data_IF_736702937254
#
_entry.id   IF_736702937254
#
_cell.length_a   1.000
_cell.length_b   1.000
_cell.length_c   1.000
_cell.angle_alpha   90.00
_cell.angle_beta   90.00
_cell.angle_gamma   90.00
#
_symmetry.space_group_name_H-M   'P 1'
#
loop_
_entity.id
_entity.type
_entity.pdbx_description
1 polymer ?
#
# COMPACT_ATOMS: atom_id res chain seq x y z
N UNK A 1 -16.74 23.33 -3.79
CA UNK A 1 -15.76 23.22 -3.42
C UNK A 1 -15.76 23.19 -1.39
N UNK A 2 -16.00 22.20 -1.03
CA UNK A 2 -15.82 21.82 0.36
C UNK A 2 -14.16 22.51 1.02
N UNK A 3 -14.89 23.21 1.32
CA UNK A 3 -13.64 23.79 2.20
C UNK A 3 -12.63 22.93 3.36
N UNK A 4 -12.19 22.24 3.21
CA UNK A 4 -11.17 21.00 4.48
C UNK A 4 -10.60 22.36 5.97
N UNK A 5 -11.31 22.31 6.56
CA UNK A 5 -10.05 22.62 8.10
C UNK A 5 -8.87 22.32 8.38
N UNK A 6 -8.31 23.74 8.77
CA UNK A 6 -6.56 23.37 9.15
C UNK A 6 -6.69 22.24 9.86
N UNK A 7 -7.69 21.68 10.55
CA UNK A 7 -7.74 20.10 11.74
C UNK A 7 -8.02 19.20 11.26
N UNK A 8 -8.80 19.03 10.00
CA UNK A 8 -8.57 18.08 9.26
C UNK A 8 -7.34 17.41 8.04
N UNK A 9 -6.91 18.48 7.96
CA UNK A 9 -5.58 18.72 6.97
C UNK A 9 -4.42 17.89 7.86
N UNK A 10 -4.28 18.45 9.17
CA UNK A 10 -3.86 17.79 10.55
C UNK A 10 -4.15 16.51 10.70
N UNK A 11 -5.03 16.15 10.90
CA UNK A 11 -5.46 14.74 11.49
C UNK A 11 -5.40 13.74 10.15
N UNK A 12 -5.64 14.01 8.88
CA UNK A 12 -4.86 13.22 7.95
C UNK A 12 -3.75 12.89 7.95
N UNK A 13 -2.81 14.05 7.62
CA UNK A 13 -1.31 13.90 8.39
C UNK A 13 -0.51 12.88 8.98
N UNK A 14 -1.54 13.26 9.89
CA UNK A 14 -1.07 12.10 11.54
C UNK A 14 -1.59 10.70 11.11
N UNK A 15 -2.85 10.39 10.58
CA UNK A 15 -3.13 9.11 9.93
C UNK A 15 -1.74 8.70 9.19
N UNK A 16 -1.66 9.25 7.93
CA UNK A 16 -0.70 8.58 7.06
C UNK A 16 1.02 8.93 7.63
N UNK A 17 1.48 9.56 8.41
CA UNK A 17 2.86 9.34 9.42
C UNK A 17 2.13 7.89 10.29
N UNK A 18 1.10 7.74 10.72
CA UNK A 18 0.79 6.86 11.47
C UNK A 18 1.14 5.49 10.38
N UNK A 19 0.32 5.17 9.55
CA UNK A 19 0.62 4.46 8.38
C UNK A 19 1.86 4.01 8.03
N UNK A 20 3.06 5.17 7.63
CA UNK A 20 4.15 5.13 7.22
C UNK A 20 4.78 4.48 8.15
N UNK A 21 4.86 4.60 9.28
CA UNK A 21 5.44 4.04 10.57
C UNK A 21 5.21 2.60 10.98
N UNK A 22 3.90 2.49 11.33
CA UNK A 22 3.12 1.16 11.41
C UNK A 22 3.50 0.19 10.59
N UNK A 23 2.82 0.59 9.30
CA UNK A 23 2.39 -0.04 8.25
C UNK A 23 3.95 -1.42 7.61
N UNK A 24 4.96 -0.74 7.96
CA UNK A 24 5.75 -1.48 7.06
C UNK A 24 6.33 -2.59 8.31
N UNK A 25 6.67 -2.08 9.80
CA UNK A 25 6.82 -3.13 10.89
C UNK A 25 5.64 -3.92 10.74
N UNK A 26 4.46 -3.68 10.66
CA UNK A 26 3.22 -4.66 10.89
C UNK A 26 3.47 -6.01 9.94
N UNK A 27 3.80 -5.05 8.50
CA UNK A 27 3.63 -6.32 7.60
C UNK A 27 5.14 -7.01 7.78
N UNK A 28 6.62 -6.77 7.79
CA UNK A 28 7.49 -7.17 8.53
C UNK A 28 7.43 -8.50 9.29
N UNK A 29 6.34 -7.71 10.47
CA UNK A 29 6.10 -8.98 11.61
C UNK A 29 5.31 -9.83 11.30
N UNK A 30 4.33 -9.61 10.36
CA UNK A 30 3.60 -10.88 10.00
C UNK A 30 4.76 -11.79 9.39
N UNK A 31 5.14 -11.05 8.52
CA UNK A 31 6.13 -12.17 7.58
C UNK A 31 7.19 -12.98 8.49
N UNK A 32 7.85 -12.63 9.49
CA UNK A 32 8.47 -13.41 10.54
C UNK A 32 7.59 -13.89 11.39
N UNK A 33 6.65 -13.94 11.66
CA UNK A 33 5.49 -15.05 12.03
C UNK A 33 5.64 -15.94 10.88
N UNK A 34 5.29 -16.05 9.90
CA UNK A 34 4.84 -17.35 8.79
C UNK A 34 6.48 -17.76 8.61
N UNK A 35 7.36 -17.06 8.70
CA UNK A 35 8.71 -17.87 8.33
C UNK A 35 9.38 -18.36 9.87
N UNK A 36 8.68 -18.16 10.75
CA UNK A 36 8.74 -19.35 12.22
C UNK A 36 7.97 -20.23 12.06
N UNK A 37 6.66 -19.96 11.51
CA UNK A 37 6.03 -21.08 11.17
C UNK A 37 6.30 -22.40 10.10
N UNK A 38 6.70 -21.91 8.93
CA UNK A 38 6.85 -22.39 7.71
C UNK A 38 8.13 -22.81 6.89
N UNK A 39 8.89 -22.28 7.85
CA UNK A 39 11.23 -22.28 7.71
C UNK A 39 11.36 -21.46 6.53
N UNK A 40 10.09 -21.02 5.42
CA UNK A 40 10.55 -20.44 4.20
C UNK A 40 10.50 -19.18 4.22
N UNK A 41 10.79 -17.87 3.75
CA UNK A 41 10.61 -16.88 3.64
C UNK A 41 9.71 -16.40 2.65
N UNK A 42 7.81 -16.04 2.89
CA UNK A 42 7.56 -15.73 2.14
C UNK A 42 7.44 -14.26 1.90
N UNK A 43 7.64 -13.67 0.74
CA UNK A 43 7.97 -12.50 0.11
C UNK A 43 6.05 -12.17 -0.38
N UNK A 44 6.14 -10.87 0.77
CA UNK A 44 4.33 -10.31 -0.24
C UNK A 44 4.57 -9.34 -1.04
N UNK A 45 4.23 -8.82 -1.89
CA UNK A 45 4.77 -7.72 -2.96
C UNK A 45 2.97 -6.90 -3.05
N UNK A 46 3.18 -5.93 -3.53
CA UNK A 46 2.15 -5.09 -3.12
C UNK A 46 1.08 -5.53 -4.30
N UNK A 47 1.40 -6.25 -5.33
CA UNK A 47 0.49 -6.67 -6.38
C UNK A 47 -0.73 -7.71 -5.04
N UNK A 48 0.15 -8.92 -4.73
CA UNK A 48 -0.41 -10.04 -4.17
C UNK A 48 -1.53 -9.47 -2.94
N UNK A 49 -1.11 -8.53 -2.10
CA UNK A 49 -1.81 -7.41 -1.34
C UNK A 49 -3.40 -7.36 -1.92
N UNK A 50 -2.98 -6.10 -3.13
CA UNK A 50 -3.91 -5.73 -3.87
C UNK A 50 -4.89 -6.74 -4.32
N UNK A 51 -4.26 -8.03 -4.90
CA UNK A 51 -5.15 -9.16 -5.45
C UNK A 51 -5.98 -9.94 -4.43
N UNK A 52 -5.17 -9.63 -2.96
CA UNK A 52 -5.63 -10.76 -1.87
C UNK A 52 -6.88 -9.66 -1.36
N UNK A 53 -6.64 -8.06 -1.09
CA UNK A 53 -7.68 -7.18 -1.01
C UNK A 53 -9.13 -7.26 -1.80
N UNK A 54 -9.14 -7.64 -2.65
CA UNK A 54 -10.15 -7.76 -4.06
C UNK A 54 -10.54 -5.95 -4.27
N UNK A 55 -8.99 -5.65 -4.44
CA UNK A 55 -9.38 -4.24 -5.03
C UNK A 55 -9.99 -4.31 -6.54
N UNK A 56 -11.23 -4.77 -7.42
CA UNK A 56 -11.75 -5.34 -8.26
C UNK A 56 -11.76 -4.38 -9.39
N UNK A 57 -10.80 -4.24 -9.67
CA UNK A 57 -10.46 -3.70 -10.92
C UNK A 57 -9.84 -4.63 -11.96
N UNK A 58 -10.45 -4.89 -12.91
CA UNK A 58 -10.56 -5.49 -13.84
C UNK A 58 -8.71 -5.73 -14.79
N UNK A 59 -7.75 -4.54 -14.56
CA UNK A 59 -6.67 -4.38 -14.90
C UNK A 59 -5.88 -5.56 -13.98
N UNK A 60 -6.16 -5.63 -12.42
CA UNK A 60 -5.16 -6.27 -12.20
C UNK A 60 -6.04 -7.99 -12.72
N UNK A 61 -6.42 -8.36 -13.47
CA UNK A 61 -7.01 -10.02 -13.88
C UNK A 61 -5.77 -10.05 -15.50
N UNK A 62 -5.79 -9.29 -16.16
CA UNK A 62 -5.27 -9.00 -17.19
C UNK A 62 -3.40 -8.59 -17.01
N UNK A 63 -2.47 -8.82 -16.17
CA UNK A 63 -1.24 -8.03 -16.15
C UNK A 63 -0.92 -7.63 -17.25
N UNK A 64 -0.59 -8.81 -18.14
CA UNK A 64 -0.48 -8.98 -19.98
C UNK A 64 -0.46 -7.68 -20.46
N UNK A 65 -1.48 -6.65 -20.27
CA UNK A 65 -1.90 -5.23 -20.97
C UNK A 65 -1.01 -4.50 -20.36
N UNK A 66 -0.25 -4.28 -19.40
CA UNK A 66 -0.01 -3.45 -18.47
C UNK A 66 1.38 -3.50 -17.74
N UNK A 67 2.21 -4.52 -18.10
CA UNK A 67 3.61 -5.29 -17.96
C UNK A 67 4.40 -4.07 -17.10
N UNK A 68 4.70 -3.06 -17.73
CA UNK A 68 5.43 -1.75 -16.75
C UNK A 68 5.19 -2.01 -15.65
N UNK A 69 3.80 -1.08 -15.38
CA UNK A 69 3.52 -0.91 -13.57
C UNK A 69 3.03 -2.69 -12.87
N UNK A 70 2.72 -3.51 -13.73
CA UNK A 70 2.76 -5.09 -13.06
C UNK A 70 4.24 -5.45 -13.15
N UNK A 71 5.02 -5.43 -13.39
CA UNK A 71 6.18 -5.82 -12.67
C UNK A 71 6.76 -4.58 -12.21
N UNK A 72 6.97 -3.60 -11.54
CA UNK A 72 7.03 -2.65 -10.42
C UNK A 72 5.99 -2.74 -9.34
N UNK A 73 4.74 -3.14 -9.68
CA UNK A 73 4.03 -3.54 -8.16
C UNK A 73 4.13 -5.40 -7.72
N UNK A 74 4.83 -5.95 -8.45
CA UNK A 74 4.77 -7.22 -8.43
C UNK A 74 6.29 -7.74 -7.94
N UNK A 75 7.17 -6.54 -8.21
CA UNK A 75 8.50 -6.46 -7.68
C UNK A 75 8.66 -5.77 -6.45
N UNK A 76 7.48 -4.78 -5.80
CA UNK A 76 7.79 -4.10 -4.68
C UNK A 76 7.48 -4.64 -3.49
N UNK A 77 8.00 -4.87 -2.67
CA UNK A 77 7.02 -5.11 -1.19
C UNK A 77 6.21 -4.67 -0.93
N UNK A 78 5.22 -5.53 0.01
CA UNK A 78 4.32 -4.55 0.43
C UNK A 78 4.99 -3.57 1.44
N UNK A 79 5.50 -3.86 2.42
CA UNK A 79 6.00 -2.89 3.43
C UNK A 79 6.70 -1.72 2.74
N UNK A 80 6.87 -1.24 1.47
CA UNK A 80 7.25 -0.40 0.58
C UNK A 80 6.43 0.37 0.16
N UNK A 81 5.62 -0.68 -0.21
CA UNK A 81 4.21 -0.21 -1.03
C UNK A 81 3.14 0.18 -0.17
N UNK A 82 2.93 0.16 1.09
CA UNK A 82 2.28 0.84 1.88
C UNK A 82 2.84 2.39 2.17
N UNK A 83 4.50 2.50 2.17
CA UNK A 83 4.49 4.28 1.88
C UNK A 83 4.29 4.67 0.57
N UNK A 84 4.21 4.26 -0.47
CA UNK A 84 3.95 4.82 -2.11
C UNK A 84 2.53 5.02 -1.95
N UNK A 85 1.87 4.19 -1.35
CA UNK A 85 0.21 4.17 -1.20
C UNK A 85 -0.17 5.36 -0.53
N UNK A 86 0.74 5.54 0.83
CA UNK A 86 -0.01 5.93 1.49
C UNK A 86 0.47 8.05 1.35
N UNK A 87 1.33 8.24 0.19
CA UNK A 87 1.93 9.56 -0.58
C UNK A 87 1.14 9.73 -1.60
N UNK A 88 0.86 8.51 -2.32
CA UNK A 88 -0.62 9.02 -3.32
C UNK A 88 -2.19 9.29 -3.19
N UNK A 89 -2.41 8.78 -1.71
CA UNK A 89 -3.57 9.38 -1.24
C UNK A 89 -2.88 10.53 -0.49
N UNK A 90 -2.38 10.82 -0.13
CA UNK A 90 -1.95 12.54 0.19
C UNK A 90 -2.07 13.33 -0.91
N UNK A 91 -1.37 13.35 -2.36
CA UNK A 91 -1.22 14.47 -3.51
C UNK A 91 -3.14 14.01 -3.83
N UNK A 92 -3.50 12.86 -3.39
CA UNK A 92 -4.69 12.70 -4.43
C UNK A 92 -5.88 14.14 -3.38
N UNK A 93 -5.56 13.75 -2.29
CA UNK A 93 -6.34 14.84 -1.18
C UNK A 93 -5.94 16.03 -1.93
N UNK A 94 -4.68 16.43 -1.88
CA UNK A 94 -4.13 18.10 -1.96
C UNK A 94 -4.88 18.00 -3.46
N UNK A 95 -4.51 17.38 -4.69
CA UNK A 95 -5.13 17.94 -5.66
C UNK A 95 -6.95 18.24 -5.99
N UNK A 96 -7.25 17.21 -5.29
CA UNK A 96 -8.24 17.40 -5.12
C UNK A 96 -9.86 17.36 -4.03
N UNK A 97 -9.15 17.66 -2.68
CA UNK A 97 -10.06 18.11 -1.22
C UNK A 97 -9.97 19.68 -1.25
#
# INVERSE_FOLDING_TARGET
MVQTSPRDIAVLLLVIMVILMIGPAVVLGIQDLWFLQSGEWTSVTVFDFLHAVGVIAAWLDHPDDWIGPWKILNWMPLSMGTSVLAGILLIMWIKWG
#
